data_IF_561818260304
#
_entry.id   IF_561818260304
#
_cell.length_a   1.000
_cell.length_b   1.000
_cell.length_c   1.000
_cell.angle_alpha   90.00
_cell.angle_beta   90.00
_cell.angle_gamma   90.00
#
_symmetry.space_group_name_H-M   'P 1'
#
loop_
_entity.id
_entity.type
_entity.pdbx_description
1 polymer ?
#
# COMPACT_ATOMS: atom_id res chain seq x y z
N UNK A 1 -29.14 -28.01 19.90
CA UNK A 1 -28.13 -27.90 18.74
C UNK A 1 -27.38 -26.68 19.19
N UNK A 2 -26.31 -26.70 19.81
CA UNK A 2 -25.39 -25.71 19.53
C UNK A 2 -24.31 -25.83 19.11
N UNK A 3 -24.79 -24.69 17.69
CA UNK A 3 -23.81 -24.16 17.00
C UNK A 3 -22.64 -23.25 17.66
N UNK A 4 -21.54 -24.23 17.69
CA UNK A 4 -20.43 -23.74 18.25
C UNK A 4 -19.57 -23.10 17.36
N UNK A 5 -20.14 -21.24 17.67
CA UNK A 5 -19.49 -20.01 16.53
C UNK A 5 -18.16 -20.17 17.18
N UNK A 6 -16.85 -20.77 17.81
CA UNK A 6 -15.65 -20.21 17.51
C UNK A 6 -15.31 -20.02 16.09
N UNK A 7 -15.27 -19.01 15.81
CA UNK A 7 -14.95 -18.29 14.62
C UNK A 7 -13.54 -18.27 14.18
N UNK A 8 -12.71 -18.99 14.72
CA UNK A 8 -11.00 -18.94 14.44
C UNK A 8 -10.78 -17.26 13.76
N UNK A 9 -10.65 -16.49 14.73
CA UNK A 9 -10.19 -15.57 14.26
C UNK A 9 -9.04 -15.81 13.65
N UNK A 10 -8.77 -16.06 12.58
CA UNK A 10 -7.34 -15.74 11.84
C UNK A 10 -7.12 -14.29 11.53
N UNK A 11 -5.90 -13.86 12.38
CA UNK A 11 -5.71 -12.41 12.16
C UNK A 11 -4.98 -12.63 11.35
N UNK A 12 -5.36 -12.07 9.71
CA UNK A 12 -4.83 -11.57 8.85
C UNK A 12 -3.48 -11.27 8.84
N UNK A 13 -1.96 -11.37 8.58
CA UNK A 13 -0.87 -11.31 8.92
C UNK A 13 -0.20 -10.58 7.95
N UNK A 14 -0.28 -9.32 6.93
CA UNK A 14 0.78 -9.40 5.42
C UNK A 14 1.92 -9.10 6.14
N UNK A 15 3.14 -9.36 5.54
CA UNK A 15 4.14 -8.86 5.31
C UNK A 15 4.30 -7.77 4.38
N UNK A 16 4.98 -6.77 4.88
CA UNK A 16 5.75 -5.67 3.99
C UNK A 16 6.84 -5.91 3.86
N UNK A 17 7.51 -5.99 2.42
CA UNK A 17 9.05 -5.92 2.51
C UNK A 17 9.93 -5.03 1.27
N UNK A 18 10.40 -4.22 1.91
CA UNK A 18 10.98 -3.50 0.85
C UNK A 18 12.42 -4.22 0.10
N UNK A 19 12.16 -4.05 -1.09
CA UNK A 19 13.15 -5.37 -1.85
C UNK A 19 14.07 -3.86 -2.94
N UNK A 20 14.41 -4.44 -3.91
CA UNK A 20 15.31 -3.51 -4.72
C UNK A 20 14.48 -3.71 -6.39
N UNK A 21 14.98 -2.72 -7.38
CA UNK A 21 14.30 -2.62 -8.08
C UNK A 21 14.52 -4.40 -9.21
N UNK A 22 15.75 -5.00 -9.11
CA UNK A 22 15.69 -6.19 -9.65
C UNK A 22 14.88 -7.28 -9.07
N UNK A 23 15.08 -7.46 -7.68
CA UNK A 23 14.34 -8.54 -7.01
C UNK A 23 12.56 -7.96 -7.41
N UNK A 24 12.87 -7.07 -7.57
CA UNK A 24 10.66 -7.07 -7.92
C UNK A 24 10.45 -6.77 -9.12
N UNK A 25 11.67 -6.25 -10.41
CA UNK A 25 11.08 -6.84 -11.63
C UNK A 25 11.29 -8.47 -11.88
N UNK A 26 12.57 -9.08 -11.56
CA UNK A 26 12.28 -10.28 -11.63
C UNK A 26 11.09 -11.55 -10.69
N UNK A 27 10.42 -10.92 -10.09
CA UNK A 27 8.95 -11.00 -9.43
C UNK A 27 7.99 -11.56 -11.02
N UNK A 28 7.49 -12.20 -11.19
CA UNK A 28 6.25 -12.49 -12.22
C UNK A 28 5.02 -11.79 -11.71
N UNK A 29 4.63 -10.73 -11.40
CA UNK A 29 3.11 -10.63 -10.62
C UNK A 29 2.38 -10.56 -12.19
N UNK A 30 1.30 -11.51 -12.06
CA UNK A 30 0.12 -11.52 -13.12
C UNK A 30 -0.86 -12.19 -12.16
N UNK A 31 -2.12 -11.14 -12.44
CA UNK A 31 -2.20 -10.03 -13.69
C UNK A 31 -1.62 -8.91 -13.02
N UNK A 32 -1.40 -8.09 -14.31
CA UNK A 32 -1.16 -6.77 -13.49
C UNK A 32 -2.41 -5.80 -13.74
N UNK A 33 -3.03 -5.37 -13.37
CA UNK A 33 -3.61 -3.99 -13.03
C UNK A 33 -3.22 -2.73 -13.44
N UNK A 34 -3.25 -2.66 -14.59
CA UNK A 34 -2.85 -1.34 -14.99
C UNK A 34 -4.10 -0.26 -14.62
N UNK A 35 -3.87 0.68 -14.00
CA UNK A 35 -4.77 1.52 -13.48
C UNK A 35 -4.40 2.72 -14.00
N UNK A 36 -3.61 2.95 -14.95
CA UNK A 36 -3.50 4.58 -15.48
C UNK A 36 -3.99 4.52 -16.97
N UNK A 37 -5.26 3.76 -17.57
CA UNK A 37 -5.81 4.30 -18.36
C UNK A 37 -7.09 5.26 -18.25
N UNK A 38 -6.82 6.09 -18.70
CA UNK A 38 -7.28 7.99 -18.75
C UNK A 38 -8.89 7.91 -18.05
N UNK A 39 -9.63 6.95 -19.12
CA UNK A 39 -11.11 6.61 -18.68
C UNK A 39 -11.64 6.28 -17.65
N UNK A 40 -11.19 5.64 -16.41
CA UNK A 40 -11.82 5.36 -15.09
C UNK A 40 -10.63 5.75 -14.52
N UNK A 41 -11.34 7.17 -13.56
CA UNK A 41 -10.92 7.70 -12.64
C UNK A 41 -10.58 7.13 -11.37
N UNK A 42 -11.44 5.97 -11.32
CA UNK A 42 -10.72 4.80 -9.75
C UNK A 42 -10.75 3.77 -10.23
N UNK A 43 -9.25 3.57 -10.51
CA UNK A 43 -8.76 2.27 -10.74
C UNK A 43 -9.05 1.12 -9.33
N UNK A 44 -10.01 1.28 -8.95
CA UNK A 44 -10.11 0.17 -7.99
C UNK A 44 -10.31 -1.44 -8.40
N UNK A 45 -9.74 -2.84 -8.41
CA UNK A 45 -10.23 -4.31 -8.57
C UNK A 45 -10.23 -4.94 -7.67
N UNK A 46 -11.35 -5.69 -7.35
CA UNK A 46 -11.33 -6.50 -6.63
C UNK A 46 -10.55 -8.31 -7.16
N UNK A 47 -9.69 -8.65 -6.86
CA UNK A 47 -8.89 -9.71 -7.56
C UNK A 47 -8.79 -11.24 -6.40
N UNK A 48 -9.58 -12.23 -6.98
CA UNK A 48 -9.58 -13.17 -6.19
C UNK A 48 -8.79 -14.34 -5.97
N UNK A 49 -8.22 -14.25 -7.50
CA UNK A 49 -7.34 -15.56 -7.51
C UNK A 49 -6.01 -15.34 -8.30
N UNK A 50 -5.50 -14.28 -8.05
CA UNK A 50 -4.19 -13.88 -8.40
C UNK A 50 -3.71 -12.35 -7.60
N UNK A 51 -2.26 -12.36 -7.67
CA UNK A 51 -1.37 -11.52 -7.59
C UNK A 51 -1.93 -9.96 -7.97
N UNK A 52 -1.83 -8.78 -7.00
CA UNK A 52 -2.03 -7.57 -7.45
C UNK A 52 -0.56 -6.83 -7.79
N UNK A 53 -0.61 -6.11 -9.01
CA UNK A 53 0.56 -5.15 -9.20
C UNK A 53 0.42 -3.97 -9.87
N UNK A 54 0.60 -2.80 -8.83
CA UNK A 54 0.54 -1.26 -9.86
C UNK A 54 1.80 -0.47 -9.76
N UNK A 55 2.41 0.19 -10.35
CA UNK A 55 3.25 0.58 -10.90
C UNK A 55 3.36 2.29 -10.42
N UNK A 56 4.75 2.86 -11.05
CA UNK A 56 4.91 4.77 -11.36
C UNK A 56 3.41 5.46 -10.64
N UNK A 57 3.45 5.24 -8.79
CA UNK A 57 2.91 6.18 -7.80
C UNK A 57 3.60 7.02 -7.81
N UNK A 58 3.38 8.26 -7.74
CA UNK A 58 4.13 9.36 -8.09
C UNK A 58 3.20 10.43 -7.20
N UNK A 59 2.28 11.08 -7.22
CA UNK A 59 1.57 11.81 -6.95
C UNK A 59 0.06 11.47 -6.18
N UNK A 60 -0.55 10.09 -6.96
CA UNK A 60 -0.93 9.46 -6.92
C UNK A 60 -1.24 8.20 -5.28
N UNK A 61 -2.31 8.03 -5.14
CA UNK A 61 -2.74 7.19 -3.78
C UNK A 61 -2.98 5.66 -4.52
N UNK A 62 -2.19 4.44 -3.68
CA UNK A 62 -2.44 3.24 -4.16
C UNK A 62 -1.92 2.57 -2.53
N UNK A 63 -3.01 1.31 -2.96
CA UNK A 63 -2.02 0.44 -2.01
C UNK A 63 -3.88 -0.73 -2.21
N UNK A 64 -3.97 -1.49 -1.10
CA UNK A 64 -4.99 -2.72 -1.20
C UNK A 64 -5.37 -3.30 0.18
N UNK A 65 -6.79 -3.57 -0.04
CA UNK A 65 -7.33 -4.43 1.31
C UNK A 65 -6.92 -6.09 0.78
N UNK A 66 -6.67 -6.48 1.79
CA UNK A 66 -6.46 -7.99 2.00
C UNK A 66 -7.57 -8.77 2.63
N UNK A 67 -8.19 -9.43 2.22
CA UNK A 67 -8.44 -10.83 3.29
C UNK A 67 -8.71 -12.49 2.38
N UNK A 68 -9.15 -13.25 3.44
CA UNK A 68 -9.20 -14.39 2.72
C UNK A 68 -9.72 -14.80 1.18
N UNK A 69 -10.53 -13.93 0.93
CA UNK A 69 -11.15 -14.07 -0.63
C UNK A 69 -10.67 -13.46 -1.37
N UNK A 70 -9.72 -12.61 -1.06
CA UNK A 70 -8.27 -11.96 -2.17
C UNK A 70 -7.82 -10.14 -2.34
N UNK A 71 -7.62 -9.68 -3.00
CA UNK A 71 -6.74 -8.46 -2.55
C UNK A 71 -7.98 -7.47 -3.78
N UNK A 72 -8.59 -6.34 -2.57
CA UNK A 72 -8.92 -5.18 -3.33
C UNK A 72 -8.34 -4.28 -3.84
N UNK A 73 -7.05 -4.07 -4.94
CA UNK A 73 -6.24 -3.31 -5.30
C UNK A 73 -6.87 -2.03 -5.61
N UNK A 74 -5.82 -0.77 -5.51
CA UNK A 74 -6.36 0.54 -6.08
C UNK A 74 -5.45 1.61 -6.54
N UNK A 75 -5.61 2.07 -7.54
CA UNK A 75 -4.23 2.86 -7.70
C UNK A 75 -5.29 4.42 -7.82
N UNK A 76 -5.15 5.83 -7.38
CA UNK A 76 -6.21 6.33 -7.69
C UNK A 76 -5.34 8.02 -8.03
N UNK A 77 -5.66 8.85 -8.97
CA UNK A 77 -5.31 9.32 -9.25
C UNK A 77 -5.14 11.08 -8.49
N UNK A 78 -4.17 11.90 -8.36
CA UNK A 78 -4.87 13.29 -7.52
C UNK A 78 -5.81 14.49 -8.50
N UNK A 79 -6.68 14.03 -8.18
CA UNK A 79 -7.57 14.98 -8.92
C UNK A 79 -8.87 15.11 -8.27
N UNK A 80 -9.32 16.55 -8.21
CA UNK A 80 -10.43 16.73 -7.47
C UNK A 80 -11.41 15.82 -7.32
N UNK A 81 -11.72 15.67 -8.70
CA UNK A 81 -12.80 14.05 -8.98
C UNK A 81 -13.22 13.16 -7.99
N UNK A 82 -11.71 12.95 -7.99
CA UNK A 82 -11.55 11.47 -7.42
C UNK A 82 -11.56 11.54 -5.93
N UNK A 83 -11.27 12.64 -5.05
CA UNK A 83 -11.21 13.26 -3.24
C UNK A 83 -13.17 12.76 -3.28
N UNK A 84 -14.00 13.21 -4.24
CA UNK A 84 -14.94 13.10 -3.95
C UNK A 84 -15.82 11.65 -4.02
N UNK A 85 -15.54 11.22 -5.05
CA UNK A 85 -15.78 9.82 -5.71
C UNK A 85 -15.50 8.46 -5.03
N UNK A 86 -13.98 8.76 -4.78
CA UNK A 86 -13.77 7.23 -4.00
C UNK A 86 -14.17 6.88 -2.82
N UNK A 87 -14.43 7.99 -2.08
CA UNK A 87 -15.57 7.62 -0.97
C UNK A 87 -16.62 6.51 -1.31
N UNK A 88 -17.44 6.72 -2.24
CA UNK A 88 -18.55 5.80 -2.64
C UNK A 88 -18.08 4.61 -3.09
N UNK A 89 -17.65 4.67 -3.94
CA UNK A 89 -16.85 3.40 -4.73
C UNK A 89 -16.09 1.88 -3.62
N UNK A 90 -15.29 2.91 -2.83
CA UNK A 90 -14.42 1.84 -2.08
C UNK A 90 -15.08 1.61 -1.29
N UNK A 91 -15.98 2.36 -0.04
CA UNK A 91 -16.99 2.04 0.58
C UNK A 91 -18.25 0.70 0.03
N UNK A 92 -18.56 0.87 -0.93
CA UNK A 92 -19.62 -0.02 -1.56
C UNK A 92 -18.95 -1.06 -1.63
N UNK A 93 -17.24 -1.19 -2.00
CA UNK A 93 -17.08 -2.66 -2.05
C UNK A 93 -16.42 -2.91 -0.67
N UNK A 94 -16.30 -2.15 0.30
CA UNK A 94 -15.50 -2.79 1.28
C UNK A 94 -16.86 -3.43 2.18
N UNK A 95 -18.10 -2.51 1.97
CA UNK A 95 -19.56 -2.95 3.04
C UNK A 95 -19.98 -3.99 2.30
N UNK A 96 -19.79 -4.46 0.90
CA UNK A 96 -19.96 -5.62 0.33
C UNK A 96 -19.58 -7.09 0.95
N UNK A 97 -18.58 -6.99 1.59
CA UNK A 97 -17.84 -8.07 2.29
C UNK A 97 -18.13 -8.33 3.88
N UNK A 98 -18.94 -7.32 4.28
CA UNK A 98 -19.56 -7.46 5.70
C UNK A 98 -18.24 -8.23 7.00
N UNK A 99 -18.01 -7.51 7.66
CA UNK A 99 -17.38 -8.00 8.98
C UNK A 99 -16.19 -9.28 8.87
N UNK A 100 -15.27 -8.99 7.93
CA UNK A 100 -14.36 -9.70 7.27
C UNK A 100 -12.85 -9.07 7.94
N UNK A 101 -12.10 -9.46 8.52
CA UNK A 101 -10.53 -9.12 8.83
C UNK A 101 -9.86 -8.40 7.97
N UNK A 102 -9.34 -7.54 7.45
CA UNK A 102 -8.73 -7.10 6.51
C UNK A 102 -7.05 -6.93 7.18
N UNK A 103 -6.22 -7.04 6.18
CA UNK A 103 -4.69 -6.26 6.09
C UNK A 103 -4.61 -5.31 5.11
N UNK A 104 -4.34 -4.42 5.38
CA UNK A 104 -4.39 -2.98 4.56
C UNK A 104 -2.68 -2.55 4.55
N UNK A 105 -2.72 -1.78 2.71
CA UNK A 105 -1.38 -0.74 2.58
C UNK A 105 -1.64 0.14 1.70
N UNK A 106 -1.13 1.24 1.96
CA UNK A 106 -1.46 2.49 1.82
C UNK A 106 -0.35 3.42 1.42
N UNK A 107 -0.26 3.57 0.41
CA UNK A 107 1.10 4.38 0.10
C UNK A 107 1.07 5.55 -1.19
N UNK A 108 1.96 6.65 -0.73
CA UNK A 108 1.08 7.76 -1.58
C UNK A 108 1.77 9.14 -0.73
N UNK A 109 1.05 10.21 -1.61
CA UNK A 109 0.56 11.79 -0.71
C UNK A 109 2.26 12.28 -1.18
N UNK A 110 2.43 11.81 -2.11
CA UNK A 110 3.59 12.89 -2.75
C UNK A 110 3.26 13.95 -3.26
N UNK A 111 3.21 15.26 -2.68
CA UNK A 111 2.92 16.88 -3.41
C UNK A 111 4.44 17.42 -3.64
N UNK A 112 4.50 17.21 -4.95
CA UNK A 112 5.26 18.19 -5.88
C UNK A 112 4.85 19.91 -5.98
N UNK A 113 3.75 20.43 -5.98
CA UNK A 113 3.40 21.82 -5.89
C UNK A 113 2.13 21.78 -5.11
N UNK A 114 2.28 23.22 -4.65
CA UNK A 114 0.99 23.77 -3.91
C UNK A 114 -0.30 23.61 -4.60
N UNK A 115 -0.38 22.74 -5.52
CA UNK A 115 -1.58 23.22 -5.98
C UNK A 115 -1.35 21.30 -6.61
N UNK A 116 -0.85 20.47 -5.71
CA UNK A 116 -1.42 18.75 -6.33
C UNK A 116 -2.27 18.47 -4.99
N UNK A 117 -3.47 17.91 -5.36
CA UNK A 117 -4.32 17.26 -4.66
C UNK A 117 -3.79 15.56 -3.57
N UNK A 118 -2.56 14.88 -4.05
CA UNK A 118 -2.09 14.14 -3.60
C UNK A 118 -2.21 13.90 -1.95
N UNK A 119 -1.79 15.29 -0.92
CA UNK A 119 -1.97 14.79 -0.13
C UNK A 119 -3.62 14.66 0.38
N UNK A 120 -4.29 15.72 0.00
CA UNK A 120 -6.38 15.51 0.45
C UNK A 120 -6.83 13.93 -0.10
N UNK A 121 -6.15 13.65 -1.22
CA UNK A 121 -6.97 12.53 -1.83
C UNK A 121 -6.22 11.03 -0.83
N UNK A 122 -4.83 11.32 -0.64
CA UNK A 122 -4.31 10.44 0.40
C UNK A 122 -5.28 10.29 1.95
N UNK A 123 -5.18 11.37 2.52
CA UNK A 123 -5.43 10.86 3.73
C UNK A 123 -7.44 10.54 3.49
N UNK A 124 -8.13 11.21 2.42
CA UNK A 124 -9.23 11.14 2.16
C UNK A 124 -9.56 9.27 2.25
N UNK A 125 -8.55 8.64 1.39
CA UNK A 125 -8.47 7.24 1.24
C UNK A 125 -8.28 6.54 2.89
N UNK A 126 -7.49 7.24 3.26
CA UNK A 126 -7.17 6.96 4.76
C UNK A 126 -8.02 6.85 5.60
N UNK A 127 -9.23 8.06 5.56
CA UNK A 127 -9.97 7.93 6.63
C UNK A 127 -11.17 7.21 6.23
N UNK A 128 -11.12 6.73 4.77
CA UNK A 128 -12.10 5.66 4.60
C UNK A 128 -12.11 4.45 5.02
N UNK A 129 -10.36 4.05 4.69
CA UNK A 129 -10.02 2.78 4.88
C UNK A 129 -10.14 2.24 6.43
N UNK A 130 -9.42 3.12 7.46
CA UNK A 130 -9.34 3.53 8.65
C UNK A 130 -10.77 3.05 9.01
N UNK A 131 -12.13 3.17 8.90
CA UNK A 131 -13.37 2.66 9.13
C UNK A 131 -13.21 1.23 9.56
N UNK A 132 -12.42 0.56 8.45
CA UNK A 132 -12.79 -0.99 8.54
C UNK A 132 -11.71 -1.73 8.73
N UNK A 133 -9.97 -0.79 8.90
CA UNK A 133 -8.99 -1.75 9.15
C UNK A 133 -8.25 -0.32 9.87
N UNK A 134 -7.12 -1.19 10.58
CA UNK A 134 -5.79 -0.26 10.58
C UNK A 134 -5.19 -0.26 9.82
N UNK A 135 -5.00 0.51 8.55
CA UNK A 135 -3.36 0.07 7.46
C UNK A 135 -2.15 -0.16 7.50
N UNK A 136 -1.32 -0.57 7.14
CA UNK A 136 0.07 0.06 7.10
C UNK A 136 0.29 1.13 5.91
N UNK A 137 0.35 2.03 6.69
CA UNK A 137 0.29 3.91 5.50
C UNK A 137 1.90 3.78 5.54
N UNK A 138 2.59 4.27 4.43
CA UNK A 138 3.81 4.79 4.22
C UNK A 138 3.68 6.39 2.99
N UNK A 139 3.52 7.38 3.95
CA UNK A 139 3.14 8.80 3.26
C UNK A 139 4.55 9.54 2.73
N UNK A 140 4.89 9.89 1.70
CA UNK A 140 5.75 9.93 0.95
C UNK A 140 6.69 11.41 0.72
N UNK A 141 7.57 11.73 1.58
CA UNK A 141 8.27 13.31 1.61
C UNK A 141 7.77 13.97 0.35
N UNK A 142 7.32 15.40 0.66
CA UNK A 142 7.34 15.99 -0.47
C UNK A 142 8.32 16.28 -1.32
N UNK A 143 9.37 16.16 -0.84
CA UNK A 143 10.67 16.60 -2.20
C UNK A 143 11.59 15.19 -2.93
N UNK A 144 10.60 14.02 -2.65
CA UNK A 144 10.93 12.79 -3.07
C UNK A 144 10.65 12.56 -4.13
N UNK A 145 11.20 12.34 -5.55
CA UNK A 145 11.00 12.77 -7.15
C UNK A 145 11.15 10.82 -7.17
N UNK A 146 10.78 10.29 -6.57
CA UNK A 146 10.87 8.43 -7.04
C UNK A 146 9.12 7.97 -7.00
N UNK A 147 9.55 6.89 -8.09
CA UNK A 147 7.84 6.54 -8.08
C UNK A 147 8.30 4.75 -7.18
N UNK A 148 7.08 5.30 -6.80
CA UNK A 148 6.82 4.17 -6.16
C UNK A 148 6.16 2.59 -6.59
N UNK A 149 6.75 1.23 -5.78
CA UNK A 149 5.60 0.16 -7.27
C UNK A 149 5.31 -0.65 -6.00
N UNK A 150 4.58 -1.11 -6.34
CA UNK A 150 3.99 -2.17 -5.34
C UNK A 150 3.16 -3.55 -5.73
N UNK A 151 3.46 -4.60 -4.88
CA UNK A 151 2.51 -5.60 -5.63
C UNK A 151 2.82 -6.77 -4.52
N UNK A 152 0.98 -7.66 -4.36
CA UNK A 152 0.79 -8.49 -3.20
C UNK A 152 1.06 -9.54 -4.27
N UNK A 153 1.85 -10.62 -3.39
CA UNK A 153 1.82 -11.98 -3.75
C UNK A 153 1.16 -13.15 -2.59
N UNK A 154 -0.16 -13.09 -3.15
CA UNK A 154 -0.96 -13.80 -2.46
C UNK A 154 -0.44 -15.44 -1.41
N UNK A 155 0.45 -16.15 -2.37
CA UNK A 155 0.91 -17.44 -1.65
C UNK A 155 1.97 -17.00 -0.70
N UNK A 156 2.24 -15.94 -0.24
CA UNK A 156 3.58 -16.06 0.62
C UNK A 156 2.98 -14.59 1.61
N UNK A 157 1.54 -14.36 1.20
CA UNK A 157 0.72 -13.24 2.22
C UNK A 157 1.62 -12.46 2.62
N UNK A 158 2.16 -11.29 1.01
CA UNK A 158 2.96 -10.58 1.00
C UNK A 158 3.01 -9.89 -0.01
N UNK A 159 3.33 -7.99 0.96
CA UNK A 159 3.45 -7.17 -0.22
C UNK A 159 4.83 -6.40 -0.76
N UNK A 160 5.08 -6.61 -1.76
CA UNK A 160 6.41 -6.13 -2.42
C UNK A 160 6.27 -4.73 -2.00
N UNK A 161 7.22 -3.42 -2.08
CA UNK A 161 7.55 -2.29 -2.23
C UNK A 161 8.73 -2.33 -2.83
N UNK A 162 8.76 -1.45 -3.67
CA UNK A 162 10.08 -0.87 -4.37
C UNK A 162 9.94 0.72 -4.62
N UNK A 163 10.72 1.29 -3.48
CA UNK A 163 10.66 2.56 -3.84
C UNK A 163 12.40 3.29 -3.89
N UNK A 164 12.53 3.51 -5.13
CA UNK A 164 14.03 4.50 -4.98
C UNK A 164 14.23 5.69 -4.27
N UNK A 165 15.31 5.75 -3.86
CA UNK A 165 15.83 7.39 -2.89
C UNK A 165 15.70 8.44 -3.97
N UNK A 166 15.80 9.35 -3.31
CA UNK A 166 15.43 10.34 -3.98
C UNK A 166 16.51 11.72 -4.76
N UNK A 167 17.83 10.72 -4.80
CA UNK A 167 18.78 11.38 -5.59
C UNK A 167 19.44 11.07 -6.68
N UNK A 168 18.67 10.40 -7.76
CA UNK A 168 18.70 10.31 -8.54
C UNK A 168 17.78 10.22 -9.77
N UNK A 169 17.45 10.54 -11.23
CA UNK A 169 17.17 10.33 -11.91
C UNK A 169 16.54 9.08 -12.27
N UNK A 170 15.49 8.70 -12.67
CA UNK A 170 14.80 7.35 -12.39
C UNK A 170 15.42 6.11 -13.78
N UNK A 171 16.26 6.39 -14.49
CA UNK A 171 16.91 6.13 -15.76
C UNK A 171 18.00 4.94 -15.43
N UNK A 172 18.86 5.04 -14.31
CA UNK A 172 20.27 4.07 -13.73
C UNK A 172 19.47 2.67 -13.27
N UNK A 173 20.06 2.07 -13.48
CA UNK A 173 19.75 0.39 -13.24
C UNK A 173 20.43 0.04 -11.93
N UNK A 174 21.81 1.21 -11.44
CA UNK A 174 21.82 1.44 -9.90
C UNK A 174 21.50 2.37 -9.45
N UNK A 175 19.98 2.93 -9.00
CA UNK A 175 19.17 3.05 -8.32
C UNK A 175 19.16 2.77 -6.91
N UNK A 176 19.97 3.85 -5.84
CA UNK A 176 19.67 3.99 -4.42
C UNK A 176 18.05 3.44 -4.31
N UNK A 177 17.98 2.55 -3.28
CA UNK A 177 17.33 1.95 -2.97
C UNK A 177 16.62 1.90 -1.05
N UNK A 178 15.40 1.69 -0.86
CA UNK A 178 15.98 1.31 0.84
C UNK A 178 16.34 0.12 1.61
N UNK A 179 17.08 0.46 1.49
CA UNK A 179 18.72 -0.87 2.13
C UNK A 179 18.29 -0.72 3.69
N UNK A 180 18.44 0.33 4.38
CA UNK A 180 17.76 0.00 5.93
C UNK A 180 17.01 1.02 6.48
N UNK A 181 16.98 0.68 7.61
CA UNK A 181 15.77 1.65 8.45
C UNK A 181 15.80 3.20 8.27
N UNK A 182 17.42 3.23 7.91
CA UNK A 182 17.26 5.19 7.78
C UNK A 182 17.19 5.53 6.89
N UNK A 183 17.15 4.60 5.85
CA UNK A 183 16.95 4.62 3.86
C UNK A 183 15.40 4.91 4.17
N UNK A 184 14.74 3.90 4.74
CA UNK A 184 13.00 4.11 5.12
C UNK A 184 12.92 5.23 5.85
N UNK A 185 13.25 5.54 6.75
CA UNK A 185 12.77 6.92 7.77
C UNK A 185 12.87 8.34 6.62
N UNK A 186 14.13 7.74 6.11
CA UNK A 186 13.96 9.39 5.12
C UNK A 186 13.62 9.48 3.91
N UNK A 187 12.28 8.28 3.59
CA UNK A 187 11.91 8.19 1.94
C UNK A 187 10.36 8.49 2.23
N UNK A 188 9.57 8.31 3.72
CA UNK A 188 8.63 8.39 3.97
C UNK A 188 8.44 9.52 5.17
N UNK A 189 7.80 10.53 5.29
CA UNK A 189 7.62 11.13 6.15
C UNK A 189 6.29 11.14 7.53
N UNK A 190 5.52 10.27 7.39
CA UNK A 190 4.86 9.32 8.20
C UNK A 190 4.96 7.26 7.78
N UNK A 191 5.20 6.68 8.46
CA UNK A 191 5.31 5.22 8.85
C UNK A 191 4.07 4.85 9.58
N UNK A 192 3.41 3.94 9.64
CA UNK A 192 2.75 3.48 10.58
C UNK A 192 2.24 2.10 9.95
N UNK A 193 2.72 0.86 10.78
CA UNK A 193 2.81 -0.13 10.45
C UNK A 193 1.49 -1.06 11.37
N UNK A 194 0.42 -1.60 10.92
CA UNK A 194 -0.37 -1.87 11.29
C UNK A 194 0.15 -3.33 12.43
N UNK A 195 -0.52 -3.68 13.83
CA UNK A 195 -0.56 -4.23 14.62
C UNK A 195 0.07 -5.45 14.13
N UNK A 196 -1.40 -6.16 13.15
CA UNK A 196 -0.97 -7.43 12.74
C UNK A 196 0.06 -7.38 11.53
N UNK A 197 1.00 -6.54 11.02
CA UNK A 197 1.68 -6.30 9.85
C UNK A 197 3.21 -6.96 10.58
N UNK A 198 3.86 -7.24 9.23
CA UNK A 198 5.75 -7.45 9.20
C UNK A 198 6.17 -6.69 8.55
N UNK A 199 7.51 -5.42 9.51
CA UNK A 199 7.94 -4.96 8.43
C UNK A 199 9.20 -5.54 8.09
N UNK A 200 9.74 -5.66 6.64
CA UNK A 200 10.84 -6.15 6.19
C UNK A 200 11.76 -5.19 5.01
N UNK A 201 13.32 -4.77 5.49
CA UNK A 201 13.84 -4.90 4.55
C UNK A 201 15.18 -4.86 4.22
N UNK A 202 14.53 -6.04 2.54
CA UNK A 202 15.37 -6.92 2.24
C UNK A 202 14.89 -8.21 3.25
N UNK A 203 15.89 -8.86 3.47
CA UNK A 203 15.57 -10.39 5.08
C UNK A 203 15.51 -9.87 5.61
N UNK A 204 15.88 -8.48 6.43
CA UNK A 204 15.87 -8.02 7.72
C UNK A 204 14.38 -7.84 8.37
N UNK A 205 13.51 -8.52 8.73
CA UNK A 205 12.62 -7.86 9.57
C UNK A 205 13.21 -6.63 10.91
N UNK A 206 12.07 -5.31 10.59
CA UNK A 206 11.88 -4.65 11.79
C UNK A 206 11.34 -4.47 12.27
N UNK A 207 11.47 -4.85 13.98
CA UNK A 207 10.85 -5.15 14.83
C UNK A 207 10.59 -3.43 15.76
N UNK A 208 9.04 -3.75 16.52
CA UNK A 208 8.73 -2.41 17.44
C UNK A 208 10.07 -1.93 18.28
N UNK A 209 11.28 -2.84 18.80
CA UNK A 209 12.07 -2.43 19.78
C UNK A 209 12.98 -1.54 19.20
N UNK A 210 13.15 -1.94 17.64
CA UNK A 210 14.29 -1.05 16.55
C UNK A 210 13.35 0.27 16.44
N UNK A 211 12.16 0.54 16.35
CA UNK A 211 11.75 1.67 15.63
C UNK A 211 10.49 1.60 15.90
N UNK A 212 9.97 2.18 17.66
CA UNK A 212 8.71 2.28 18.09
C UNK A 212 7.49 3.34 17.77
N UNK A 213 8.08 4.00 17.41
CA UNK A 213 7.30 5.25 16.60
C UNK A 213 6.52 5.44 15.32
N UNK A 214 7.20 3.55 14.52
CA UNK A 214 6.33 3.32 12.86
C UNK A 214 5.15 2.46 13.12
N UNK A 215 4.70 1.96 14.20
CA UNK A 215 4.22 0.96 14.65
C UNK A 215 3.15 1.33 15.49
N UNK A 216 1.52 1.01 15.37
CA UNK A 216 0.50 1.66 15.75
C UNK A 216 0.66 1.14 17.34
N UNK A 217 0.45 2.82 18.45
CA UNK A 217 0.05 2.05 19.98
C UNK A 217 -0.73 0.85 19.79
N UNK A 218 -0.36 -0.37 20.58
CA UNK A 218 -1.52 -1.24 21.00
C UNK A 218 -2.49 -0.68 22.03
#
# INVERSE_FOLDING_TARGET
MNVDTSRNNVNFQAKIKFINKRDFMDKKFFPFVDCQRPKEPLCTSFIKDHDFWTGEIRTCTSGGLVDDSGVLGFHIFDCPENIDKVGDSMSKIIDSKNGRNFSGLLIGAKDFSTRSDSVPLFDRVRDIVERFVNPSVFKVHNNNFAESNIAYERDLDTWFVYTPLPKYPCYCQNEPFIASLESLLSAFREIKIAPQDSLFIGEKQIVKEDCPKIFYEG
#
